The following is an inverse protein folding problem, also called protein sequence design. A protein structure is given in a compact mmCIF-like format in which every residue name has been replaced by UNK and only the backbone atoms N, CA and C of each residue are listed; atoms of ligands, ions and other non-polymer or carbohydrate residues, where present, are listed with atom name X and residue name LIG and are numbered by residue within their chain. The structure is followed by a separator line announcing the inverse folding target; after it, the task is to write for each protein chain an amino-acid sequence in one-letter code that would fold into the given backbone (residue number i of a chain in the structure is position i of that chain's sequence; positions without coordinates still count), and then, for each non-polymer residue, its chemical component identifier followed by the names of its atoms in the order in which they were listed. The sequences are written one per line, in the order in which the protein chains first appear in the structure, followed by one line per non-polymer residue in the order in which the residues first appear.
data_IF_796571425372
#
_entry.id   IF_796571425372
#
_cell.length_a   1.000
_cell.length_b   1.000
_cell.length_c   1.000
_cell.angle_alpha   90.00
_cell.angle_beta   90.00
_cell.angle_gamma   90.00
#
_symmetry.space_group_name_H-M   'P 1'
#
loop_
_entity.id
_entity.type
_entity.pdbx_description
1 polymer ?
#
# COMPACT_ATOMS: atom_id res chain seq x y z
N UNK A 1 -0.76 -8.88 -28.79
CA UNK A 1 -1.27 -7.71 -29.07
C UNK A 1 -0.56 -6.71 -28.06
N UNK A 2 -0.60 -5.36 -28.32
CA UNK A 2 0.24 -4.35 -27.25
C UNK A 2 -0.44 -3.53 -26.15
N UNK A 3 -0.74 -3.62 -25.11
CA UNK A 3 -1.66 -3.01 -23.79
C UNK A 3 -1.42 -2.32 -23.01
N UNK A 4 -1.37 -1.11 -22.52
CA UNK A 4 -0.78 -0.06 -21.85
C UNK A 4 -1.54 0.11 -20.30
N UNK A 5 -0.72 0.64 -19.07
CA UNK A 5 -0.91 0.81 -18.12
C UNK A 5 -0.18 1.62 -17.83
N UNK A 6 -0.39 1.56 -16.56
CA UNK A 6 0.56 2.43 -15.44
C UNK A 6 2.07 2.10 -14.87
N UNK A 7 3.11 2.00 -15.45
CA UNK A 7 4.37 1.62 -14.76
C UNK A 7 4.60 2.01 -13.56
N UNK A 8 4.32 0.74 -12.29
CA UNK A 8 5.13 1.21 -11.00
C UNK A 8 5.61 1.15 -10.37
N UNK A 9 6.35 -0.27 -10.90
CA UNK A 9 7.55 -0.66 -10.28
C UNK A 9 8.47 -1.23 -11.84
N UNK A 10 9.51 -0.85 -11.69
CA UNK A 10 10.62 -1.38 -13.08
C UNK A 10 10.78 -2.15 -13.30
N UNK A 11 11.08 -3.37 -15.07
CA UNK A 11 11.74 -4.30 -14.94
C UNK A 11 11.17 -4.86 -16.26
N UNK A 12 11.64 -6.23 -16.84
CA UNK A 12 11.52 -6.83 -17.53
C UNK A 12 11.07 -7.82 -17.35
N UNK A 13 9.50 -8.31 -17.84
CA UNK A 13 9.47 -9.74 -17.22
C UNK A 13 8.79 -10.72 -18.50
N UNK A 14 8.91 -12.10 -18.68
CA UNK A 14 8.41 -12.76 -19.68
C UNK A 14 8.25 -14.29 -19.03
N UNK A 15 7.10 -14.55 -18.79
CA UNK A 15 6.34 -15.76 -18.69
C UNK A 15 5.31 -16.15 -18.49
N UNK A 16 4.47 -16.86 -18.27
CA UNK A 16 2.90 -17.53 -18.39
C UNK A 16 2.43 -16.72 -17.31
N UNK A 17 1.12 -16.72 -17.63
CA UNK A 17 0.11 -15.64 -16.58
C UNK A 17 -0.47 -16.76 -15.90
N UNK A 18 -0.47 -16.25 -14.70
CA UNK A 18 -1.27 -16.91 -14.04
C UNK A 18 -2.66 -15.91 -13.26
N UNK A 19 -3.81 -15.98 -13.90
CA UNK A 19 -5.02 -15.41 -13.62
C UNK A 19 -5.29 -15.63 -12.18
N UNK A 20 -5.04 -14.60 -11.83
CA UNK A 20 -5.35 -14.36 -10.33
C UNK A 20 -7.15 -14.09 -10.14
N UNK A 21 -8.03 -14.88 -9.59
CA UNK A 21 -9.21 -14.37 -9.67
C UNK A 21 -9.77 -14.37 -8.19
N UNK A 22 -9.82 -13.09 -7.49
CA UNK A 22 -10.02 -12.90 -5.57
C UNK A 22 -11.49 -13.47 -6.15
N UNK A 23 -11.97 -13.84 -4.81
CA UNK A 23 -13.47 -14.36 -4.38
C UNK A 23 -14.48 -13.03 -4.49
N UNK A 24 -14.89 -13.09 -5.40
CA UNK A 24 -16.51 -12.37 -5.69
C UNK A 24 -17.24 -13.00 -5.26
N UNK A 25 -18.05 -12.69 -4.09
CA UNK A 25 -19.26 -13.59 -3.65
C UNK A 25 -20.48 -12.94 -4.21
N UNK A 26 -21.35 -13.93 -4.77
CA UNK A 26 -22.65 -13.62 -5.61
C UNK A 26 -23.50 -14.10 -4.50
N UNK A 27 -24.17 -12.82 -3.71
CA UNK A 27 -24.66 -12.99 -2.44
C UNK A 27 -26.31 -12.79 -3.24
N UNK A 28 -27.32 -13.06 -2.67
CA UNK A 28 -28.48 -13.18 -3.02
C UNK A 28 -29.51 -12.73 -1.95
N UNK A 29 -30.54 -11.56 -1.91
CA UNK A 29 -31.56 -11.65 -0.66
C UNK A 29 -32.39 -13.13 -0.19
N UNK A 30 -32.33 -13.51 1.01
CA UNK A 30 -32.89 -14.62 0.96
C UNK A 30 -33.30 -14.49 2.56
N UNK A 31 -34.12 -15.32 2.72
CA UNK A 31 -35.09 -15.13 4.24
C UNK A 31 -34.96 -16.52 4.69
N UNK A 32 -34.56 -16.91 6.13
CA UNK A 32 -34.66 -18.18 6.49
C UNK A 32 -35.63 -18.14 7.63
N UNK A 33 -36.30 -19.34 8.43
CA UNK A 33 -37.15 -19.92 9.34
C UNK A 33 -36.92 -18.91 10.11
N UNK A 34 -37.80 -18.06 11.50
CA UNK A 34 -37.28 -17.83 12.26
C UNK A 34 -36.66 -19.01 13.54
N UNK A 35 -36.79 -19.74 13.52
CA UNK A 35 -36.68 -21.03 14.50
C UNK A 35 -35.24 -21.47 14.27
N UNK A 36 -34.93 -20.84 13.57
CA UNK A 36 -32.46 -20.81 12.64
C UNK A 36 -31.86 -19.94 13.32
N UNK A 37 -32.47 -18.61 13.85
CA UNK A 37 -31.87 -17.23 14.17
C UNK A 37 -30.55 -17.91 15.11
N UNK A 38 -30.67 -18.59 16.35
CA UNK A 38 -29.29 -18.78 17.28
C UNK A 38 -28.57 -19.90 16.41
N UNK A 39 -28.64 -20.38 15.58
CA UNK A 39 -28.43 -21.34 14.66
C UNK A 39 -26.96 -20.38 13.72
N UNK A 40 -27.68 -19.90 13.05
CA UNK A 40 -27.57 -18.12 12.15
C UNK A 40 -26.60 -17.81 12.73
N UNK A 41 -26.73 -17.05 13.79
CA UNK A 41 -26.03 -16.40 14.73
C UNK A 41 -24.80 -17.09 15.63
N UNK A 42 -24.86 -17.77 15.72
CA UNK A 42 -23.32 -19.09 16.44
C UNK A 42 -22.37 -19.08 14.95
N UNK A 43 -23.05 -19.10 14.39
CA UNK A 43 -22.20 -19.86 12.97
C UNK A 43 -21.68 -18.86 12.48
N UNK A 44 -21.95 -17.24 12.34
CA UNK A 44 -21.90 -16.02 12.10
C UNK A 44 -20.65 -15.81 12.69
N UNK A 45 -20.73 -16.28 14.57
CA UNK A 45 -19.54 -15.98 15.45
C UNK A 45 -18.61 -17.06 14.61
N UNK A 46 -18.65 -18.07 15.02
CA UNK A 46 -18.00 -19.17 13.85
C UNK A 46 -17.24 -18.48 13.02
N UNK A 47 -17.79 -17.87 11.60
CA UNK A 47 -17.12 -17.18 10.64
C UNK A 47 -16.10 -16.07 11.03
N UNK A 48 -16.76 -15.17 12.15
CA UNK A 48 -15.68 -14.41 12.60
C UNK A 48 -14.25 -14.81 13.51
N UNK A 49 -14.53 -16.03 14.28
CA UNK A 49 -13.31 -16.65 14.84
C UNK A 49 -11.84 -17.05 14.02
N UNK A 50 -13.08 -17.45 12.71
CA UNK A 50 -11.96 -18.28 11.52
C UNK A 50 -11.68 -17.12 10.60
N UNK A 51 -12.10 -16.25 10.58
CA UNK A 51 -11.46 -14.96 9.93
C UNK A 51 -10.04 -14.50 10.93
N UNK A 52 -10.51 -13.95 12.28
CA UNK A 52 -9.70 -13.25 12.76
C UNK A 52 -8.28 -14.34 13.05
N UNK A 53 -8.33 -15.66 12.95
CA UNK A 53 -7.54 -16.89 12.90
C UNK A 53 -6.70 -16.71 11.58
N UNK A 54 -7.21 -16.36 10.46
CA UNK A 54 -6.48 -16.28 9.54
C UNK A 54 -5.98 -15.20 9.17
N UNK A 55 -6.28 -13.71 9.62
CA UNK A 55 -5.49 -12.72 9.78
C UNK A 55 -4.42 -12.68 10.69
N UNK A 56 -4.87 -13.11 11.92
CA UNK A 56 -3.54 -13.00 13.00
C UNK A 56 -2.50 -14.40 12.25
N UNK A 57 -2.74 -15.65 11.43
CA UNK A 57 -1.17 -15.96 10.50
C UNK A 57 -0.63 -14.85 9.80
N UNK A 58 -1.36 -14.07 8.89
CA UNK A 58 -0.84 -13.33 8.51
C UNK A 58 -0.09 -11.92 8.70
N UNK A 59 -0.65 -11.41 9.96
CA UNK A 59 -0.37 -10.70 11.17
C UNK A 59 1.47 -11.41 11.60
N UNK A 60 1.30 -12.70 12.25
CA UNK A 60 2.59 -13.14 12.72
C UNK A 60 3.49 -13.41 11.62
N UNK A 61 3.55 -13.73 10.56
CA UNK A 61 3.94 -13.97 9.43
C UNK A 61 5.03 -12.83 9.36
N UNK A 62 4.40 -11.94 8.87
CA UNK A 62 4.58 -10.25 9.04
C UNK A 62 5.51 -9.27 10.01
N UNK A 63 5.20 -9.57 11.23
CA UNK A 63 5.51 -9.11 12.53
C UNK A 63 7.40 -8.94 12.50
N UNK A 64 7.81 -9.68 12.55
CA UNK A 64 9.23 -10.04 12.55
C UNK A 64 9.78 -9.37 10.92
N UNK A 65 9.31 -9.41 10.07
CA UNK A 65 10.00 -8.59 8.67
C UNK A 65 9.58 -7.54 8.32
N UNK A 66 8.23 -7.21 8.74
CA UNK A 66 7.52 -5.81 8.10
C UNK A 66 6.32 -5.32 9.06
N UNK A 67 6.65 -5.12 10.29
CA UNK A 67 6.30 -5.11 11.40
C UNK A 67 5.16 -3.44 11.21
N UNK A 68 5.32 -2.61 9.90
CA UNK A 68 4.60 -1.67 9.64
C UNK A 68 3.10 -1.96 8.56
N UNK A 69 3.33 -3.44 8.23
CA UNK A 69 2.60 -4.30 7.36
C UNK A 69 2.05 -4.70 7.74
N UNK A 70 2.31 -5.26 8.80
CA UNK A 70 1.66 -6.14 10.19
C UNK A 70 0.48 -4.99 10.65
N UNK A 71 0.61 -3.99 10.83
CA UNK A 71 -0.29 -3.51 11.88
C UNK A 71 -1.64 -3.21 10.63
N UNK A 72 -1.72 -3.46 9.56
CA UNK A 72 -2.70 -3.58 8.45
C UNK A 72 -3.64 -4.65 8.40
N UNK A 73 -3.22 -5.86 9.16
CA UNK A 73 -3.60 -7.14 9.78
C UNK A 73 -4.30 -7.11 11.22
N UNK A 74 -3.56 -5.87 11.96
CA UNK A 74 -4.27 -5.29 13.44
C UNK A 74 -5.60 -4.75 12.71
N UNK A 75 -5.74 -3.55 11.91
CA UNK A 75 -6.72 -3.05 11.78
C UNK A 75 -7.81 -3.99 11.22
N UNK A 76 -7.33 -5.18 10.23
CA UNK A 76 -8.71 -5.76 9.96
C UNK A 76 -9.22 -6.70 10.82
N UNK A 77 -8.20 -7.06 11.40
CA UNK A 77 -9.22 -7.88 13.26
C UNK A 77 -9.65 -6.60 14.12
N UNK A 78 -9.41 -5.61 14.11
CA UNK A 78 -10.61 -4.69 14.50
C UNK A 78 -12.00 -4.11 13.74
N UNK A 79 -11.66 -4.30 12.54
CA UNK A 79 -12.74 -4.40 11.30
C UNK A 79 -13.63 -5.15 11.90
N UNK A 80 -13.03 -6.83 11.89
CA UNK A 80 -14.08 -7.59 11.80
C UNK A 80 -14.74 -7.77 13.17
N UNK A 81 -14.30 -7.28 14.38
CA UNK A 81 -14.72 -6.70 15.97
C UNK A 81 -15.31 -5.60 15.65
N UNK A 82 -15.76 -4.53 15.12
CA UNK A 82 -16.26 -3.36 14.74
C UNK A 82 -17.77 -3.28 15.50
N UNK A 83 -17.47 -2.66 16.51
CA UNK A 83 -19.07 -3.13 17.02
C UNK A 83 -20.55 -2.52 16.47
N UNK A 84 -20.04 -1.15 15.77
CA UNK A 84 -21.17 -0.86 15.30
C UNK A 84 -21.83 -1.85 13.83
N UNK A 85 -20.76 -2.28 13.22
CA UNK A 85 -21.24 -3.06 11.63
C UNK A 85 -21.12 -4.88 12.69
N UNK A 86 -20.74 -5.46 14.21
CA UNK A 86 -21.34 -6.26 14.10
C UNK A 86 -22.88 -6.41 14.94
N UNK A 87 -23.32 -4.86 15.50
CA UNK A 87 -24.89 -4.96 15.82
C UNK A 87 -25.72 -4.92 14.36
N UNK A 88 -25.66 -4.02 13.56
CA UNK A 88 -25.85 -4.03 12.14
C UNK A 88 -26.34 -5.09 11.53
N UNK A 89 -25.44 -6.31 11.68
CA UNK A 89 -25.38 -7.46 11.06
C UNK A 89 -26.22 -8.60 11.84
N UNK A 90 -26.00 -8.55 13.02
CA UNK A 90 -26.96 -9.30 14.18
C UNK A 90 -28.30 -8.62 14.15
N UNK A 91 -28.71 -7.36 14.41
CA UNK A 91 -29.87 -7.34 14.08
C UNK A 91 -30.80 -7.39 12.89
N UNK A 92 -29.83 -7.37 11.84
CA UNK A 92 -30.48 -7.72 10.01
C UNK A 92 -31.11 -9.10 10.51
N UNK A 93 -29.99 -10.46 10.90
CA UNK A 93 -30.36 -11.93 11.09
C UNK A 93 -31.37 -11.72 12.05
N UNK A 94 -31.58 -11.17 13.48
CA UNK A 94 -32.60 -11.69 13.99
C UNK A 94 -34.01 -11.30 14.06
N UNK A 95 -33.96 -9.63 13.76
CA UNK A 95 -35.19 -9.19 13.04
C UNK A 95 -35.82 -9.29 11.98
N UNK A 96 -34.30 -8.86 11.08
CA UNK A 96 -35.43 -9.21 9.17
C UNK A 96 -35.01 -10.87 9.12
N UNK A 97 -34.27 -11.57 9.63
CA UNK A 97 -34.64 -13.22 9.09
C UNK A 97 -33.97 -13.18 7.88
N UNK A 98 -32.76 -12.02 7.73
CA UNK A 98 -32.27 -12.64 6.26
C UNK A 98 -31.03 -13.33 6.52
N UNK A 99 -30.42 -14.05 6.10
CA UNK A 99 -28.96 -15.29 5.65
C UNK A 99 -28.45 -14.11 5.94
N UNK A 100 -26.74 -14.53 6.68
CA UNK A 100 -25.68 -14.13 6.98
C UNK A 100 -24.85 -13.64 6.14
N UNK A 101 -24.68 -14.07 4.93
CA UNK A 101 -24.30 -13.96 3.58
C UNK A 101 -24.61 -12.47 3.09
N UNK A 102 -25.91 -12.15 3.17
CA UNK A 102 -26.63 -11.44 2.55
C UNK A 102 -26.75 -10.16 3.63
N UNK A 103 -26.80 -10.33 4.81
CA UNK A 103 -26.73 -9.30 6.27
C UNK A 103 -24.84 -8.64 5.89
N UNK A 104 -23.93 -9.39 6.13
CA UNK A 104 -22.59 -9.20 5.45
C UNK A 104 -22.35 -8.31 4.68
N UNK A 105 -22.97 -8.59 3.41
CA UNK A 105 -23.26 -7.89 1.88
C UNK A 105 -22.99 -6.83 2.29
N UNK A 106 -24.86 -6.24 2.81
CA UNK A 106 -25.30 -5.30 2.69
C UNK A 106 -24.84 -4.32 3.81
N UNK A 107 -24.34 -4.89 4.85
CA UNK A 107 -23.83 -4.22 5.67
C UNK A 107 -22.38 -3.33 5.37
N UNK A 108 -21.49 -3.83 4.73
CA UNK A 108 -20.56 -3.86 4.80
C UNK A 108 -20.41 -3.03 3.45
N UNK A 109 -21.06 -3.32 2.46
CA UNK A 109 -21.19 -2.97 1.33
C UNK A 109 -21.99 -1.07 1.29
N UNK A 110 -22.85 -0.93 2.24
CA UNK A 110 -23.41 0.20 3.23
C UNK A 110 -22.17 1.16 3.50
N UNK A 111 -20.97 0.45 4.72
CA UNK A 111 -19.71 1.48 4.95
C UNK A 111 -18.76 1.67 3.85
N UNK A 112 -18.27 0.66 3.05
CA UNK A 112 -17.67 0.79 2.00
C UNK A 112 -17.81 2.05 1.41
N UNK A 113 -19.35 1.88 0.61
CA UNK A 113 -19.93 3.43 0.03
C UNK A 113 -19.63 4.50 0.57
N UNK A 114 -19.64 4.48 2.47
CA UNK A 114 -19.78 5.94 3.18
C UNK A 114 -18.16 6.02 2.95
N UNK A 115 -17.14 5.15 3.07
CA UNK A 115 -16.13 5.58 3.08
C UNK A 115 -15.50 5.87 1.99
N UNK A 116 -15.66 5.38 0.68
CA UNK A 116 -15.28 5.62 -1.02
C UNK A 116 -15.67 7.42 -0.95
N UNK A 117 -16.85 7.49 -0.09
CA UNK A 117 -17.34 9.04 -0.34
C UNK A 117 -16.43 9.98 0.02
N UNK A 118 -15.70 9.78 1.03
CA UNK A 118 -15.02 10.59 1.62
C UNK A 118 -14.06 11.78 0.84
N UNK A 119 -13.49 13.19 1.09
CA UNK A 119 -12.73 13.89 0.74
C UNK A 119 -11.35 13.48 0.89
N UNK A 120 -11.15 12.72 1.94
CA UNK A 120 -9.67 12.32 2.72
C UNK A 120 -8.84 10.92 1.74
N UNK A 121 -8.48 11.15 1.01
CA UNK A 121 -7.61 10.08 0.62
C UNK A 121 -7.61 9.04 1.61
N UNK A 122 -6.99 9.11 2.48
CA UNK A 122 -6.77 7.81 3.58
C UNK A 122 -7.85 7.03 3.89
N UNK A 123 -8.68 8.08 4.40
CA UNK A 123 -10.24 7.61 4.17
C UNK A 123 -10.72 6.28 3.23
N UNK A 124 -10.57 7.42 2.48
CA UNK A 124 -11.03 6.48 1.03
C UNK A 124 -10.24 4.89 0.85
N UNK A 125 -8.58 5.17 0.93
CA UNK A 125 -8.32 3.89 1.22
C UNK A 125 -8.48 2.84 2.11
N UNK A 126 -9.41 3.43 3.59
CA UNK A 126 -10.17 2.10 3.84
C UNK A 126 -11.72 1.48 3.57
N UNK A 127 -12.04 1.75 2.67
CA UNK A 127 -12.69 1.16 1.59
C UNK A 127 -11.92 -0.22 0.65
N UNK A 128 -11.07 -0.37 0.85
CA UNK A 128 -9.98 -1.73 0.10
C UNK A 128 -10.03 -2.30 1.81
N UNK A 129 -9.59 -2.18 2.72
CA UNK A 129 -9.84 -3.04 4.24
C UNK A 129 -11.12 -3.69 4.26
N UNK A 130 -12.56 -2.91 4.24
CA UNK A 130 -13.30 -3.04 4.63
C UNK A 130 -14.22 -4.09 3.33
N UNK A 131 -13.24 -3.75 2.11
CA UNK A 131 -13.85 -5.09 1.09
C UNK A 131 -12.87 -5.73 1.17
N UNK A 132 -11.63 -6.46 1.71
CA UNK A 132 -10.90 -7.35 2.15
C UNK A 132 -11.55 -8.12 3.29
N UNK A 133 -12.35 -7.67 4.35
CA UNK A 133 -12.66 -8.41 5.63
C UNK A 133 -13.85 -8.76 5.07
N UNK A 134 -15.04 -8.32 4.24
CA UNK A 134 -16.06 -8.31 3.68
C UNK A 134 -15.92 -10.02 2.86
N UNK A 135 -14.86 -9.28 1.94
CA UNK A 135 -14.94 -10.63 0.84
C UNK A 135 -14.34 -11.89 1.75
N UNK A 136 -13.77 -11.89 2.91
CA UNK A 136 -13.11 -12.61 3.76
C UNK A 136 -14.28 -13.53 4.51
N UNK A 137 -14.92 -12.70 5.11
CA UNK A 137 -16.59 -13.34 6.09
C UNK A 137 -16.88 -13.92 4.94
N UNK A 138 -17.56 -13.43 3.97
CA UNK A 138 -18.10 -14.66 3.18
C UNK A 138 -17.54 -15.67 2.19
N UNK A 139 -16.59 -15.55 2.12
CA UNK A 139 -15.12 -16.72 1.56
C UNK A 139 -15.93 -18.03 2.63
N UNK A 140 -15.66 -17.29 4.02
CA UNK A 140 -15.34 -18.33 4.71
C UNK A 140 -17.04 -19.36 5.30
N UNK A 141 -17.44 -17.58 5.29
CA UNK A 141 -19.36 -18.15 5.50
C UNK A 141 -20.01 -19.32 4.23
N UNK A 142 -19.32 -19.20 3.34
CA UNK A 142 -19.73 -20.37 2.23
C UNK A 142 -18.68 -21.33 1.75
N UNK A 143 -18.14 -21.64 2.88
CA UNK A 143 -17.05 -22.70 3.06
C UNK A 143 -16.25 -22.89 2.22
N UNK A 144 -16.35 -21.77 1.36
CA UNK A 144 -14.76 -21.57 0.53
C UNK A 144 -13.12 -21.66 0.70
N UNK A 145 -12.59 -22.40 0.14
CA UNK A 145 -11.48 -22.41 0.44
C UNK A 145 -10.71 -20.85 0.38
N UNK A 146 -9.76 -20.93 0.80
CA UNK A 146 -8.93 -19.53 0.42
C UNK A 146 -8.11 -19.74 -0.92
N UNK A 147 -8.17 -19.13 -1.73
CA UNK A 147 -6.67 -19.13 -2.73
C UNK A 147 -5.93 -17.80 -2.45
N UNK A 148 -4.92 -18.31 -2.04
CA UNK A 148 -3.53 -17.43 -1.89
C UNK A 148 -2.55 -17.66 -3.17
N UNK A 149 -1.92 -16.60 -3.33
CA UNK A 149 -0.71 -16.16 -3.76
C UNK A 149 0.40 -16.80 -3.12
N UNK A 150 0.18 -17.73 -2.08
CA UNK A 150 1.51 -18.11 -0.81
C UNK A 150 2.41 -19.06 -1.21
N UNK A 151 1.67 -19.52 -2.57
CA UNK A 151 2.29 -21.11 -3.12
C UNK A 151 2.24 -21.25 -4.41
N UNK A 152 3.50 -20.77 -5.27
CA UNK A 152 3.37 -20.71 -6.79
C UNK A 152 4.15 -21.49 -7.53
N UNK A 153 3.44 -22.96 -8.13
CA UNK A 153 4.42 -24.28 -8.29
C UNK A 153 5.77 -23.92 -9.63
N UNK A 154 5.28 -22.74 -10.38
CA UNK A 154 6.35 -22.39 -11.22
C UNK A 154 6.05 -20.65 -11.21
N UNK A 155 7.31 -20.11 -11.85
CA UNK A 155 7.73 -18.65 -11.73
C UNK A 155 6.29 -17.75 -13.16
N UNK A 156 5.71 -17.33 -12.76
CA UNK A 156 4.36 -16.67 -13.15
C UNK A 156 4.04 -15.10 -13.07
N UNK A 157 3.88 -14.59 -14.10
CA UNK A 157 3.44 -13.30 -14.04
C UNK A 157 1.85 -13.43 -13.91
N UNK A 158 1.26 -12.84 -12.73
CA UNK A 158 0.09 -12.46 -11.85
C UNK A 158 -0.45 -11.58 -12.38
N UNK A 159 -1.71 -11.71 -13.16
CA UNK A 159 -2.91 -11.02 -13.82
C UNK A 159 -4.02 -10.95 -12.67
N UNK A 160 -4.52 -10.03 -12.16
CA UNK A 160 -5.71 -9.54 -11.07
C UNK A 160 -6.34 -8.46 -11.59
N UNK A 161 -7.60 -8.63 -11.40
CA UNK A 161 -8.85 -7.22 -11.39
C UNK A 161 -7.95 -6.05 -10.38
N UNK A 162 -7.76 -6.49 -9.07
CA UNK A 162 -6.92 -5.95 -8.24
C UNK A 162 -6.47 -6.66 -7.05
N UNK A 163 -5.21 -6.45 -6.41
CA UNK A 163 -4.75 -7.13 -5.43
C UNK A 163 -4.91 -6.63 -3.81
N UNK A 164 -5.92 -7.74 -3.03
CA UNK A 164 -6.16 -6.81 -2.02
C UNK A 164 -4.66 -6.80 -1.03
N UNK A 165 -4.90 -5.73 0.48
CA UNK A 165 -3.81 -6.17 1.02
C UNK A 165 -3.34 -7.91 1.35
N UNK A 166 -4.45 -8.49 2.17
CA UNK A 166 -4.06 -9.74 1.86
C UNK A 166 -3.20 -10.61 0.93
N UNK A 167 -3.93 -10.66 -0.27
CA UNK A 167 -3.28 -10.83 -1.58
C UNK A 167 -1.59 -11.26 -1.85
N UNK A 168 -1.58 -9.63 -1.02
CA UNK A 168 -0.01 -8.98 -1.92
C UNK A 168 0.82 -9.29 -0.25
N UNK A 169 0.47 -9.52 0.62
CA UNK A 169 1.23 -9.38 1.50
C UNK A 169 1.30 -11.35 1.82
N UNK A 170 0.72 -11.82 1.33
CA UNK A 170 0.84 -13.86 1.00
C UNK A 170 1.68 -14.29 -0.26
N UNK A 171 2.17 -12.76 -0.63
CA UNK A 171 2.96 -13.72 -2.38
C UNK A 171 3.92 -13.92 -2.27
N UNK A 172 4.10 -15.15 -3.17
CA UNK A 172 5.25 -15.78 -3.05
C UNK A 172 6.02 -15.45 -3.99
N UNK A 173 7.03 -14.69 -3.24
CA UNK A 173 8.24 -13.24 -3.87
C UNK A 173 8.85 -14.29 -4.76
N UNK A 174 8.89 -15.54 -4.85
CA UNK A 174 10.44 -16.11 -5.71
C UNK A 174 9.85 -16.43 -6.96
N UNK A 175 8.41 -16.78 -6.84
CA UNK A 175 8.07 -17.20 -8.43
C UNK A 175 7.13 -16.21 -9.21
N UNK A 176 6.90 -14.76 -8.77
CA UNK A 176 6.10 -14.03 -8.79
C UNK A 176 7.35 -13.18 -10.24
N UNK A 177 7.33 -13.27 -11.22
CA UNK A 177 8.00 -12.74 -12.45
C UNK A 177 7.42 -11.42 -12.16
N UNK A 178 6.25 -10.77 -12.53
CA UNK A 178 5.53 -9.62 -12.60
C UNK A 178 3.90 -9.26 -12.08
N UNK A 179 3.35 -8.41 -11.78
CA UNK A 179 2.55 -7.89 -11.58
C UNK A 179 1.50 -7.17 -12.07
N UNK A 180 0.32 -8.02 -12.81
CA UNK A 180 -0.43 -7.03 -14.24
C UNK A 180 -1.83 -6.66 -13.23
N UNK A 181 -2.52 -5.77 -13.27
CA UNK A 181 -3.89 -5.46 -13.16
C UNK A 181 -4.62 -4.70 -13.89
N UNK A 182 -5.94 -4.64 -14.07
CA UNK A 182 -7.20 -4.01 -14.41
C UNK A 182 -7.04 -2.55 -13.64
N UNK A 183 -7.29 -3.03 -12.51
CA UNK A 183 -7.13 -1.51 -11.82
C UNK A 183 -6.18 -0.70 -10.82
N UNK A 184 -6.10 0.01 -10.41
CA UNK A 184 -5.22 0.19 -8.97
C UNK A 184 -4.17 1.11 -9.94
N UNK A 185 -3.67 2.26 -9.11
CA UNK A 185 -2.47 3.52 -9.34
C UNK A 185 -1.10 3.64 -8.40
N UNK A 186 -0.22 4.70 -8.81
CA UNK A 186 1.22 4.97 -8.47
C UNK A 186 0.68 4.89 -6.81
N UNK A 187 -0.45 5.06 -6.14
CA UNK A 187 -0.57 5.14 -4.65
C UNK A 187 -1.64 3.91 -4.05
N UNK A 188 -2.09 2.85 -4.89
CA UNK A 188 -2.36 1.82 -4.07
C UNK A 188 -1.54 0.84 -3.60
N UNK A 189 -2.27 0.35 -3.25
CA UNK A 189 -1.23 -1.28 -1.88
C UNK A 189 -0.47 -1.85 -2.99
N UNK A 190 -0.90 -2.16 -4.03
CA UNK A 190 -0.33 -3.52 -5.16
C UNK A 190 1.01 -2.34 -5.67
N UNK A 191 0.83 -1.15 -5.83
CA UNK A 191 1.92 -0.40 -6.13
C UNK A 191 3.06 -0.42 -5.15
N UNK A 192 2.83 -0.50 -4.12
CA UNK A 192 3.83 -0.21 -2.64
C UNK A 192 4.43 -1.25 -2.52
N UNK A 193 4.11 -2.53 -2.60
CA UNK A 193 4.02 -3.99 -2.48
C UNK A 193 5.31 -3.84 -3.69
N UNK A 194 4.53 -4.12 -5.18
CA UNK A 194 5.81 -4.03 -6.20
C UNK A 194 6.86 -3.65 -6.45
N UNK A 195 6.91 -2.09 -5.60
CA UNK A 195 7.64 -1.15 -5.22
C UNK A 195 8.74 -2.34 -5.02
N UNK A 196 8.62 -2.17 -3.19
CA UNK A 196 9.12 -3.06 -1.96
C UNK A 196 9.47 -4.29 -2.18
N UNK A 197 9.35 -5.07 -2.90
CA UNK A 197 9.53 -6.36 -3.67
C UNK A 197 10.46 -5.75 -4.72
N UNK A 198 10.69 -5.15 -5.28
CA UNK A 198 11.55 -5.01 -6.64
C UNK A 198 11.09 -5.57 -8.04
N UNK A 199 9.61 -6.08 -7.83
CA UNK A 199 8.96 -7.06 -8.45
C UNK A 199 8.06 -5.89 -9.60
N UNK A 200 8.89 -6.19 -10.81
CA UNK A 200 8.38 -5.40 -12.32
C UNK A 200 6.40 -5.38 -11.53
N UNK A 201 5.91 -4.21 -12.50
CA UNK A 201 4.39 -4.19 -12.36
C UNK A 201 4.00 -2.75 -13.23
N UNK A 202 2.63 -3.43 -13.57
CA UNK A 202 1.79 -2.27 -14.32
C UNK A 202 0.66 -2.55 -14.12
N UNK A 203 -0.09 -1.36 -13.55
CA UNK A 203 -1.42 -1.09 -13.00
C UNK A 203 -2.41 -0.83 -13.68
N UNK A 204 -3.43 -0.80 -13.56
CA UNK A 204 -4.57 0.23 -14.62
C UNK A 204 -4.49 -0.40 -15.82
N UNK A 205 -4.22 -1.53 -16.36
CA UNK A 205 -4.44 -1.98 -17.34
C UNK A 205 -6.01 -1.96 -17.77
N UNK A 206 -6.74 -1.27 -18.79
CA UNK A 206 -7.86 -1.16 -18.58
C UNK A 206 -8.19 -2.83 -19.56
N UNK A 207 -9.56 -3.49 -19.12
CA UNK A 207 -9.98 -4.40 -19.78
C UNK A 207 -9.49 -5.57 -19.57
N UNK A 208 -8.37 -5.96 -18.71
CA UNK A 208 -7.17 -6.79 -18.48
C UNK A 208 -7.71 -8.34 -18.45
N UNK A 209 -8.72 -8.15 -17.60
CA UNK A 209 -10.06 -9.43 -16.67
C UNK A 209 -10.53 -10.36 -18.45
N UNK A 210 -10.65 -9.30 -18.88
CA UNK A 210 -11.32 -9.79 -19.94
C UNK A 210 -10.67 -10.49 -21.24
N UNK A 211 -9.55 -10.32 -21.72
CA UNK A 211 -8.72 -10.58 -22.94
C UNK A 211 -7.32 -11.35 -22.06
N UNK A 212 -6.95 -11.53 -20.96
CA UNK A 212 -5.52 -12.12 -20.88
C UNK A 212 -6.52 -13.72 -20.04
N UNK A 213 -5.60 -14.53 -20.15
CA UNK A 213 -6.06 -16.11 -20.21
C UNK A 213 -4.56 -16.84 -19.29
N UNK A 214 -5.30 -17.57 -18.56
CA UNK A 214 -4.43 -18.01 -17.48
C UNK A 214 -3.29 -19.17 -18.40
N UNK A 215 -2.35 -19.21 -18.79
CA UNK A 215 -1.15 -20.15 -18.90
C UNK A 215 -0.63 -19.57 -20.22
N UNK A 216 -1.44 -18.36 -21.14
CA UNK A 216 -0.56 -17.69 -21.91
C UNK A 216 0.85 -17.40 -21.93
N UNK A 217 1.85 -17.08 -22.88
CA UNK A 217 2.89 -16.11 -22.52
C UNK A 217 2.97 -15.10 -22.68
N UNK A 218 3.48 -14.33 -22.01
CA UNK A 218 3.05 -12.38 -21.75
C UNK A 218 4.74 -12.23 -21.21
N UNK A 219 4.80 -10.67 -22.31
CA UNK A 219 5.92 -9.72 -21.70
C UNK A 219 5.69 -8.73 -21.34
N UNK A 220 5.76 -8.44 -19.88
CA UNK A 220 5.56 -6.87 -19.02
C UNK A 220 6.68 -6.39 -19.54
N UNK A 221 6.39 -4.99 -19.92
CA UNK A 221 7.28 -4.02 -20.35
C UNK A 221 6.80 -3.01 -19.04
N UNK A 222 7.34 -3.59 -17.70
CA UNK A 222 7.19 -2.01 -16.86
C UNK A 222 8.15 -0.85 -16.69
N UNK A 223 8.87 -0.56 -17.66
CA UNK A 223 9.81 0.29 -18.02
C UNK A 223 8.70 1.70 -18.94
N UNK A 224 8.36 1.03 -19.96
CA UNK A 224 7.85 1.20 -21.49
C UNK A 224 6.02 1.39 -20.77
N UNK A 225 5.74 0.60 -19.74
CA UNK A 225 4.01 0.62 -19.36
C UNK A 225 3.39 -0.40 -20.05
N UNK A 226 4.12 -1.24 -21.15
CA UNK A 226 3.47 -2.13 -21.87
C UNK A 226 3.14 -3.62 -21.52
N UNK A 227 2.07 -3.88 -21.75
CA UNK A 227 2.43 -5.71 -21.57
C UNK A 227 1.50 -6.01 -23.13
N UNK A 228 2.22 -6.96 -23.65
CA UNK A 228 2.57 -7.77 -24.78
C UNK A 228 1.77 -9.11 -24.34
N UNK A 229 0.63 -9.65 -24.70
CA UNK A 229 0.43 -10.97 -24.78
C UNK A 229 0.12 -11.49 -25.97
N UNK A 230 0.70 -12.97 -25.96
CA UNK A 230 0.59 -14.16 -27.16
C UNK A 230 1.58 -13.10 -28.34
N UNK A 231 3.38 -13.07 -27.22
CA UNK A 231 4.19 -12.82 -28.35
C UNK A 231 5.24 -13.58 -29.22
N UNK A 232 5.14 -13.21 -30.64
CA UNK A 232 5.68 -14.05 -31.62
C UNK A 232 7.33 -14.79 -31.28
N UNK A 233 7.91 -15.42 -32.06
CA UNK A 233 9.39 -15.73 -31.45
C UNK A 233 9.90 -14.43 -31.98
N UNK A 234 10.29 -13.51 -32.90
CA UNK A 234 11.05 -12.68 -33.21
C UNK A 234 10.49 -11.13 -31.48
N UNK A 235 9.96 -11.13 -31.15
CA UNK A 235 9.41 -10.40 -29.93
C UNK A 235 9.95 -11.22 -28.60
N UNK A 236 9.67 -12.18 -28.46
CA UNK A 236 10.60 -12.90 -27.32
C UNK A 236 12.03 -12.86 -27.04
N UNK A 237 12.59 -12.86 -28.74
CA UNK A 237 14.02 -12.94 -28.92
C UNK A 237 14.50 -11.77 -28.49
N UNK A 238 13.72 -10.57 -29.23
CA UNK A 238 13.85 -9.50 -28.73
C UNK A 238 13.65 -8.53 -27.12
N UNK A 239 12.83 -9.09 -26.54
CA UNK A 239 12.77 -8.98 -25.51
C UNK A 239 13.18 -9.87 -24.15
N UNK A 240 13.96 -10.76 -24.41
CA UNK A 240 15.04 -11.52 -23.78
C UNK A 240 16.59 -10.88 -23.81
N UNK A 241 16.61 -10.16 -24.66
CA UNK A 241 17.57 -9.27 -25.15
C UNK A 241 17.71 -7.94 -24.11
N UNK A 242 16.84 -7.60 -24.16
CA UNK A 242 15.93 -6.15 -23.78
C UNK A 242 15.90 -6.71 -21.73
N UNK A 243 15.59 -7.62 -21.48
CA UNK A 243 15.40 -8.62 -20.40
C UNK A 243 17.03 -8.69 -19.60
N UNK A 244 18.05 -9.02 -20.61
CA UNK A 244 19.04 -9.43 -20.11
C UNK A 244 20.26 -8.40 -19.82
N UNK A 245 19.80 -7.32 -21.04
CA UNK A 245 20.52 -5.58 -20.83
C UNK A 245 20.17 -5.14 -19.60
N UNK A 246 18.37 -4.99 -19.10
CA UNK A 246 18.37 -4.39 -18.01
C UNK A 246 18.90 -4.93 -17.09
N UNK A 247 18.72 -6.19 -17.00
CA UNK A 247 19.68 -7.41 -15.76
C UNK A 247 21.22 -6.42 -15.53
N UNK A 248 21.95 -6.68 -16.46
CA UNK A 248 23.12 -5.97 -16.70
C UNK A 248 23.21 -4.53 -16.01
N UNK A 249 22.41 -3.90 -16.34
CA UNK A 249 22.17 -2.76 -16.05
C UNK A 249 22.45 -2.17 -14.57
N UNK A 250 21.32 -2.80 -14.34
CA UNK A 250 20.79 -2.95 -12.69
C UNK A 250 21.47 -3.46 -11.85
N UNK A 251 22.75 -4.74 -12.32
CA UNK A 251 23.33 -4.78 -11.58
C UNK A 251 25.19 -4.13 -11.23
N UNK A 252 25.48 -3.26 -13.03
CA UNK A 252 26.35 -2.28 -12.92
C UNK A 252 25.65 -1.67 -11.97
N UNK A 253 24.44 -0.98 -12.12
CA UNK A 253 24.29 0.49 -11.11
C UNK A 253 24.09 0.22 -9.72
N UNK A 254 23.85 -0.99 -9.58
CA UNK A 254 23.88 -1.89 -7.92
C UNK A 254 25.35 -1.62 -7.32
N UNK A 255 26.45 -1.50 -8.32
CA UNK A 255 27.97 -1.55 -7.88
C UNK A 255 28.46 -0.25 -7.51
N UNK A 256 27.68 0.41 -8.59
CA UNK A 256 27.90 1.97 -8.11
C UNK A 256 27.38 2.42 -6.55
N UNK A 257 26.71 1.89 -5.98
CA UNK A 257 26.08 2.34 -4.76
C UNK A 257 27.15 2.99 -3.75
N UNK A 258 28.17 1.60 -3.42
CA UNK A 258 29.36 2.27 -2.52
C UNK A 258 30.63 2.95 -3.28
N UNK A 259 30.15 3.63 -4.47
CA UNK A 259 31.10 3.99 -4.83
C UNK A 259 31.10 5.67 -4.59
N UNK A 260 32.19 6.20 -4.77
CA UNK A 260 32.72 7.94 -4.62
C UNK A 260 31.90 8.43 -5.89
N UNK A 261 30.99 9.35 -5.61
CA UNK A 261 30.12 10.37 -6.87
C UNK A 261 31.05 11.04 -7.32
N UNK A 262 32.18 10.87 -8.06
CA UNK A 262 32.84 11.42 -8.97
C UNK A 262 32.80 11.65 -10.56
N UNK A 263 32.91 12.84 -11.22
CA UNK A 263 32.38 13.41 -12.15
C UNK A 263 33.81 11.95 -13.27
N UNK A 264 33.86 12.00 -14.51
CA UNK A 264 35.05 11.87 -15.31
C UNK A 264 36.27 12.03 -14.91
N UNK A 265 36.14 13.28 -14.69
CA UNK A 265 37.66 14.67 -14.64
C UNK A 265 37.90 14.58 -13.32
N UNK A 266 37.34 13.77 -12.61
CA UNK A 266 37.55 13.29 -10.38
C UNK A 266 36.68 14.33 -9.99
N UNK A 267 36.06 15.44 -10.68
CA UNK A 267 35.67 15.85 -9.80
C UNK A 267 34.00 15.63 -8.96
N UNK A 268 34.63 15.34 -7.51
CA UNK A 268 32.77 15.06 -6.53
C UNK A 268 31.91 15.49 -6.45
N UNK A 269 30.99 14.79 -6.21
CA UNK A 269 29.65 15.72 -6.61
C UNK A 269 29.12 15.01 -5.57
N UNK A 270 28.89 15.80 -3.94
CA UNK A 270 28.19 15.32 -2.97
C UNK A 270 26.78 14.75 -3.73
N UNK A 271 25.90 13.54 -2.63
CA UNK A 271 24.47 13.07 -3.28
C UNK A 271 23.88 13.06 -1.83
N UNK A 272 22.49 13.94 -2.17
CA UNK A 272 21.84 13.89 -1.04
C UNK A 272 20.37 13.22 -0.67
N UNK A 273 19.58 13.02 -0.18
CA UNK A 273 18.41 12.42 0.37
C UNK A 273 17.07 12.73 0.40
N UNK A 274 16.43 12.82 -0.02
CA UNK A 274 15.29 13.39 0.00
C UNK A 274 13.90 12.50 0.79
N UNK A 275 14.35 12.98 2.26
CA UNK A 275 13.30 11.39 2.92
C UNK A 275 11.82 12.74 3.75
N UNK A 276 11.15 11.18 4.41
CA UNK A 276 9.92 12.03 4.18
C UNK A 276 9.30 11.76 5.84
N UNK A 277 8.93 10.48 6.07
CA UNK A 277 8.70 9.63 7.25
C UNK A 277 9.59 9.37 8.02
N UNK A 278 10.91 8.79 7.76
CA UNK A 278 12.19 8.77 8.47
C UNK A 278 12.19 6.70 8.85
N UNK A 279 11.44 6.34 7.92
CA UNK A 279 11.18 4.82 8.17
C UNK A 279 12.51 3.88 7.42
N UNK A 280 12.59 2.68 8.25
CA UNK A 280 13.57 1.89 7.81
C UNK A 280 14.01 1.75 6.26
N UNK A 281 13.13 1.49 5.52
CA UNK A 281 13.23 1.56 4.19
C UNK A 281 13.90 3.37 3.57
N UNK A 282 13.45 3.96 4.58
CA UNK A 282 14.65 5.59 3.45
C UNK A 282 15.91 5.56 4.66
N UNK A 283 15.58 5.08 5.59
CA UNK A 283 17.31 4.82 6.27
C UNK A 283 17.75 3.92 6.25
N UNK A 284 17.85 2.85 5.41
CA UNK A 284 18.79 2.13 5.14
C UNK A 284 19.58 2.34 4.03
N UNK A 285 19.17 3.58 3.30
CA UNK A 285 20.13 4.16 2.44
C UNK A 285 20.75 5.32 2.63
N UNK A 286 21.35 5.78 3.70
CA UNK A 286 21.86 7.00 4.27
C UNK A 286 22.92 5.91 4.45
N UNK A 287 23.63 4.88 4.42
CA UNK A 287 25.19 4.36 4.03
C UNK A 287 25.32 5.00 3.04
N UNK A 288 24.84 5.13 1.82
CA UNK A 288 25.23 5.14 0.86
C UNK A 288 25.04 6.82 0.13
N UNK A 289 24.60 7.87 0.80
CA UNK A 289 24.14 8.94 0.85
C UNK A 289 25.68 9.74 1.41
N UNK A 290 25.49 11.26 0.77
CA UNK A 290 26.70 12.22 1.51
C UNK A 290 25.94 12.45 2.53
N UNK A 291 24.66 13.04 2.56
CA UNK A 291 23.60 14.02 3.44
C UNK A 291 22.41 13.88 3.30
N UNK A 292 21.53 14.27 3.98
CA UNK A 292 19.90 14.06 3.83
C UNK A 292 19.80 15.82 3.33
N UNK A 293 19.59 16.07 1.98
CA UNK A 293 19.51 17.39 1.19
C UNK A 293 18.16 18.07 1.55
N UNK A 294 16.88 17.00 1.86
CA UNK A 294 15.54 17.65 2.20
C UNK A 294 14.99 16.90 3.46
N UNK A 295 14.98 16.99 4.51
CA UNK A 295 14.03 16.44 5.45
C UNK A 295 12.31 17.30 5.09
N UNK A 296 11.44 16.15 4.58
CA UNK A 296 10.33 16.69 4.76
C UNK A 296 9.43 16.45 6.17
N UNK A 297 9.52 17.16 7.06
CA UNK A 297 8.57 17.07 8.16
C UNK A 297 6.71 17.20 8.01
N UNK A 298 6.44 17.34 6.84
CA UNK A 298 4.82 17.58 6.49
C UNK A 298 4.38 16.41 7.18
N UNK A 299 5.50 14.86 6.44
CA UNK A 299 4.19 13.84 6.92
C UNK A 299 4.55 13.18 8.11
N UNK A 300 5.34 13.31 9.52
CA UNK A 300 5.02 13.15 10.63
C UNK A 300 3.53 14.04 11.28
N UNK A 301 3.56 15.44 10.16
CA UNK A 301 1.91 15.95 10.94
C UNK A 301 1.14 15.49 10.16
N UNK A 302 1.01 14.55 8.86
CA UNK A 302 -0.07 13.99 8.21
C UNK A 302 -0.44 12.41 8.73
N UNK A 303 0.10 12.14 9.15
CA UNK A 303 0.34 10.16 9.67
C UNK A 303 -0.31 10.15 11.16
N UNK A 304 -0.37 11.27 11.89
CA UNK A 304 -1.61 11.54 13.12
C UNK A 304 -2.25 12.40 12.98
N UNK A 305 -3.72 11.29 13.93
CA UNK A 305 -5.18 12.09 14.04
C UNK A 305 -5.06 13.59 14.96
N UNK A 306 -3.73 13.88 15.85
CA UNK A 306 -3.58 15.20 16.34
C UNK A 306 -2.53 15.86 16.38
N UNK A 307 -1.72 17.12 16.90
CA UNK A 307 -0.66 17.49 16.28
C UNK A 307 0.42 16.57 16.94
N UNK A 308 1.68 16.15 16.53
CA UNK A 308 2.73 16.37 16.97
C UNK A 308 3.61 16.83 18.12
N UNK A 309 3.87 16.55 19.22
CA UNK A 309 4.55 16.75 20.43
C UNK A 309 6.02 16.80 20.00
N UNK A 310 6.18 18.09 21.08
CA UNK A 310 7.89 18.03 20.85
C UNK A 310 8.64 16.79 21.05
N UNK A 311 7.79 15.82 22.15
CA UNK A 311 8.38 14.74 22.00
C UNK A 311 8.59 13.35 20.85
N UNK A 312 7.52 13.67 20.16
CA UNK A 312 7.37 12.66 18.90
C UNK A 312 8.27 13.08 17.80
N UNK A 313 8.51 14.53 17.88
CA UNK A 313 9.09 15.04 16.90
C UNK A 313 10.43 15.08 17.25
N UNK A 314 10.96 15.19 18.19
CA UNK A 314 12.32 15.12 18.80
C UNK A 314 12.73 13.47 18.55
N UNK A 315 12.07 12.40 18.86
CA UNK A 315 12.68 10.95 18.58
C UNK A 315 12.50 10.62 17.21
N UNK A 316 11.72 11.16 16.02
CA UNK A 316 11.76 11.24 14.89
C UNK A 316 12.80 11.46 14.18
N UNK A 317 12.97 13.19 14.70
CA UNK A 317 14.54 13.59 14.44
C UNK A 317 15.41 12.81 14.70
N UNK A 318 15.77 12.64 16.03
CA UNK A 318 16.77 11.76 16.63
C UNK A 318 17.41 10.30 15.84
N UNK A 319 16.43 9.70 15.71
CA UNK A 319 16.20 9.09 15.07
C UNK A 319 16.86 8.75 13.80
N UNK A 320 17.03 9.41 12.70
CA UNK A 320 17.56 10.39 11.41
C UNK A 320 18.78 10.59 12.03
N UNK A 321 18.61 11.21 12.63
CA UNK A 321 20.28 11.90 12.81
C UNK A 321 21.41 10.77 13.25
N UNK A 322 20.71 9.97 14.41
CA UNK A 322 21.79 8.82 14.84
C UNK A 322 22.10 7.71 13.84
N UNK A 323 21.40 8.18 12.71
CA UNK A 323 21.34 7.36 11.47
C UNK A 323 22.34 7.41 10.44
N UNK A 324 22.01 8.55 10.20
CA UNK A 324 23.08 9.74 9.07
C UNK A 324 24.67 9.81 9.82
N UNK A 325 24.36 9.97 11.40
CA UNK A 325 26.00 10.25 12.16
C UNK A 325 26.80 11.49 12.04
N UNK A 326 27.34 11.54 11.21
CA UNK A 326 27.93 12.79 10.98
C UNK A 326 27.52 13.32 9.46
N UNK A 327 26.79 12.59 8.97
CA UNK A 327 26.44 13.55 7.95
C UNK A 327 25.63 14.88 7.84
N UNK A 328 25.49 15.46 7.25
CA UNK A 328 24.53 16.62 7.47
C UNK A 328 23.27 16.10 7.28
N UNK A 329 22.29 16.62 7.89
CA UNK A 329 20.69 16.72 7.40
C UNK A 329 20.25 18.20 7.30
N UNK A 330 19.47 18.59 6.40
CA UNK A 330 18.82 19.88 6.15
C UNK A 330 17.34 19.21 6.65
N UNK A 331 16.59 19.78 7.68
CA UNK A 331 15.71 20.01 8.30
C UNK A 331 14.62 21.28 7.50
N UNK A 332 13.60 20.83 7.18
CA UNK A 332 12.71 21.38 6.53
C UNK A 332 11.38 21.92 7.50
N UNK A 333 11.29 23.03 7.92
CA UNK A 333 10.14 23.30 9.45
C UNK A 333 8.71 22.83 8.07
N UNK A 334 7.82 22.95 9.07
CA UNK A 334 6.78 22.32 8.46
C UNK A 334 6.00 23.16 7.09
N UNK A 335 5.92 22.49 6.03
CA UNK A 335 5.18 23.06 4.87
C UNK A 335 4.10 22.76 4.63
N UNK A 336 2.90 23.06 5.57
CA UNK A 336 2.10 22.53 4.72
C UNK A 336 0.96 23.63 4.67
N UNK A 337 -0.12 23.50 4.21
CA UNK A 337 -1.41 24.34 3.12
C UNK A 337 -1.17 23.89 1.56
N UNK A 338 -2.40 24.77 0.60
CA UNK A 338 -2.68 24.33 0.24
C UNK A 338 -3.80 22.88 -0.30
N UNK A 339 -2.61 21.89 -0.93
CA UNK A 339 -3.58 20.91 -1.53
C UNK A 339 -3.50 19.47 -0.04
N UNK A 340 -2.89 20.13 1.23
CA UNK A 340 -2.15 19.41 2.60
C UNK A 340 -3.39 19.92 3.47
N UNK A 341 -4.27 19.45 3.58
CA UNK A 341 -4.72 19.38 5.06
C UNK A 341 -4.48 18.80 5.82
N UNK A 342 -4.82 19.16 7.01
CA UNK A 342 -4.65 18.75 8.88
C UNK A 342 -5.96 18.60 9.14
N UNK A 343 -6.15 17.74 9.51
CA UNK A 343 -8.32 17.53 9.92
C UNK A 343 -8.09 18.36 11.11
N UNK A 344 -7.23 18.07 12.08
CA UNK A 344 -7.12 18.94 13.51
C UNK A 344 -6.48 20.44 13.37
N UNK A 345 -6.03 20.82 12.02
CA UNK A 345 -5.49 22.21 12.62
C UNK A 345 -6.90 22.65 11.36
N UNK A 346 -7.56 23.92 12.18
CA UNK A 346 -8.27 24.41 10.98
C UNK A 346 -7.71 25.79 11.01
N UNK A 347 -7.73 25.91 9.51
CA UNK A 347 -6.98 26.50 8.69
C UNK A 347 -8.63 26.99 7.63
N UNK A 348 -8.35 28.83 7.92
CA UNK A 348 -9.37 29.40 6.90
C UNK A 348 -9.44 28.87 5.59
N UNK A 349 -10.75 28.60 4.14
CA UNK A 349 -10.41 28.65 3.26
C UNK A 349 -9.88 29.72 2.46
N UNK A 350 -9.21 29.55 1.73
CA UNK A 350 -8.32 30.35 1.19
C UNK A 350 -8.97 29.90 -0.95
N UNK A 351 -9.17 31.13 -1.46
CA UNK A 351 -9.42 31.62 -3.07
C UNK A 351 -8.15 30.58 -3.88
N UNK A 352 -7.22 30.77 -3.08
CA UNK A 352 -5.56 30.16 -3.90
C UNK A 352 -4.49 29.99 -2.64
N UNK A 353 -4.66 28.43 -2.50
CA UNK A 353 -4.01 27.99 -1.38
C UNK A 353 -2.74 28.04 -1.74
N UNK A 354 -2.50 27.86 -2.77
CA UNK A 354 -0.61 27.63 -2.81
C UNK A 354 -0.45 29.51 -3.39
N UNK A 355 -1.19 30.15 -3.23
CA UNK A 355 -0.42 31.51 -3.03
C UNK A 355 -0.86 32.42 -1.43
N UNK A 356 -1.50 31.46 -0.73
CA UNK A 356 -2.22 32.15 0.71
C UNK A 356 -0.60 31.50 2.24
N UNK A 357 -1.52 31.07 3.13
CA UNK A 357 -1.03 31.19 4.33
C UNK A 357 -0.64 29.81 4.61
N UNK A 358 0.58 29.63 3.54
CA UNK A 358 1.48 28.04 3.75
C UNK A 358 2.45 28.46 4.29
N UNK A 359 3.29 26.76 4.73
CA UNK A 359 4.49 27.24 5.27
C UNK A 359 4.97 27.82 5.97
N UNK A 360 6.24 28.62 5.72
CA UNK A 360 6.95 29.58 6.96
C UNK A 360 5.76 30.88 6.83
N UNK A 361 4.85 31.05 6.79
CA UNK A 361 3.59 32.10 6.85
C UNK A 361 2.69 31.46 8.24
N UNK A 362 2.24 30.26 7.22
CA UNK A 362 1.88 29.37 8.75
C UNK A 362 2.86 29.03 9.83
N UNK A 363 3.84 29.45 9.66
CA UNK A 363 4.58 29.20 11.19
C UNK A 363 4.91 30.23 12.03
N UNK A 364 4.40 31.24 11.19
CA UNK A 364 4.75 32.53 11.92
C UNK A 364 3.08 33.57 12.52
N UNK A 365 2.15 32.56 11.81
CA UNK A 365 0.79 33.11 12.14
C UNK A 365 0.63 32.07 13.50
N UNK A 366 1.27 30.92 13.37
CA UNK A 366 1.27 29.91 14.83
C UNK A 366 2.33 29.44 15.24
N UNK A 367 2.64 30.85 15.96
CA UNK A 367 4.27 30.37 16.90
C UNK A 367 4.09 29.15 17.91
N UNK A 368 3.13 29.13 17.89
CA UNK A 368 3.22 27.92 19.05
C UNK A 368 3.16 26.30 18.43
N UNK A 369 3.16 25.81 16.99
CA UNK A 369 3.43 24.90 16.33
C UNK A 369 4.75 25.53 15.93
N UNK A 370 5.28 26.44 15.78
CA UNK A 370 6.54 26.42 15.11
C UNK A 370 7.96 26.45 16.29
N UNK A 371 7.78 27.00 17.33
CA UNK A 371 8.21 26.69 18.52
C UNK A 371 8.85 25.39 18.89
N UNK A 372 7.48 24.51 18.75
CA UNK A 372 7.75 23.09 19.44
C UNK A 372 8.79 22.34 18.45
N UNK A 373 8.26 22.59 17.17
CA UNK A 373 9.42 22.13 15.88
C UNK A 373 11.03 22.79 16.00
N UNK A 374 10.82 23.96 16.68
CA UNK A 374 12.45 23.94 16.38
C UNK A 374 13.20 24.03 17.79
N UNK A 375 11.99 23.71 18.56
CA UNK A 375 13.09 22.84 20.00
C UNK A 375 13.14 21.86 20.24
N UNK A 376 12.43 20.63 19.49
CA UNK A 376 12.85 19.52 18.87
C UNK A 376 13.77 19.20 18.00
N UNK A 377 13.95 19.90 17.49
CA UNK A 377 15.16 19.76 15.90
C UNK A 377 16.21 20.14 17.14
N UNK A 378 16.30 21.09 17.81
CA UNK A 378 17.40 22.07 18.54
C UNK A 378 18.27 20.53 19.69
N UNK A 379 17.05 20.14 20.07
CA UNK A 379 17.22 18.58 20.86
C UNK A 379 17.94 17.85 20.38
N UNK A 380 17.36 17.65 19.35
CA UNK A 380 17.92 16.38 18.22
C UNK A 380 19.30 16.93 17.55
N UNK A 381 19.88 17.79 17.55
CA UNK A 381 20.89 18.51 16.66
C UNK A 381 22.17 17.43 17.53
N UNK A 382 21.62 17.55 18.85
CA UNK A 382 23.38 16.96 19.88
C UNK A 382 23.67 15.41 19.67
N UNK A 383 22.69 14.43 19.03
CA UNK A 383 22.58 13.18 18.20
C UNK A 383 23.04 13.12 17.06
#
# INVERSE_FOLDING_TARGET
MIYKGNPVSKGIAIGKVYVYESYSPVVTEKTFDPSRTDEFLQRYEETKKLAESELRKIHDMLSDREPEKAKIFAAHIDIVYDDAITEEIIDAIRSEHVEPDYAIERVYSTYIKMVSKARDPVIRERAADLCDVKNRLLRIWNGVGERNLSVLEEPVIVAAYDLLPSDTATIDRKNVLAIITETGSFTSHSAIIAKSYEIPAILGIPSLMSFIRHGETAIVDAIAGELITQPDKGTLDHYSQVQERFRIESEKTKAYLDKDPLTKDGTRIDIGLNIGSGNDDELEKAPYADFVGLFRTEFLFMSGESMPTEEQQFEVYKNILTRFRDKPVYLRTLDIGADKTLPYLDLPAEDNPFLGCRGIRLCFERPDIFKIQLRAALRASLY
#
